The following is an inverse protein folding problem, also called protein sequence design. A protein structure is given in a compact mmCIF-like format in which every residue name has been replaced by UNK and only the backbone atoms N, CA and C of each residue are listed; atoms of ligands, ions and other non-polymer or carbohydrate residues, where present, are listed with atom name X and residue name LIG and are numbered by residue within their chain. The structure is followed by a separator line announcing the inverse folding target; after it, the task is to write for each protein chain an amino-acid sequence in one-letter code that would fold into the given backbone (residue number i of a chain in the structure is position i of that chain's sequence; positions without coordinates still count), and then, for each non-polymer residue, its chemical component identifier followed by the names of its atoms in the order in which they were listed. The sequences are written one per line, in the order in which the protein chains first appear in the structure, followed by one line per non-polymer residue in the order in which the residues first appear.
data_IF_953806114800
#
_entry.id   IF_953806114800
#
_cell.length_a   1.000
_cell.length_b   1.000
_cell.length_c   1.000
_cell.angle_alpha   90.00
_cell.angle_beta   90.00
_cell.angle_gamma   90.00
#
_symmetry.space_group_name_H-M   'P 1'
#
loop_
_entity.id
_entity.type
_entity.pdbx_description
1 polymer ?
#
# COMPACT_ATOMS: atom_id res chain seq x y z
N UNK A 1 -16.54 -1.77 17.96
CA UNK A 1 -16.41 -3.04 17.50
C UNK A 1 -14.64 -2.01 17.11
N UNK A 2 -13.76 -3.04 17.74
CA UNK A 2 -12.35 -2.53 17.74
C UNK A 2 -11.96 -3.10 15.98
N UNK A 3 -11.49 -2.15 15.79
CA UNK A 3 -10.34 -2.33 14.35
C UNK A 3 -8.66 -2.47 14.49
N UNK A 4 -8.51 -3.76 14.05
CA UNK A 4 -6.94 -4.20 14.00
C UNK A 4 -6.35 -3.41 12.29
N UNK A 5 -4.98 -3.33 12.47
CA UNK A 5 -4.51 -3.43 11.33
C UNK A 5 -3.97 -4.57 10.82
N UNK A 6 -3.91 -4.53 9.36
CA UNK A 6 -4.22 -5.80 8.68
C UNK A 6 -2.50 -5.91 7.81
N UNK A 7 -1.88 -7.04 7.88
CA UNK A 7 -0.28 -7.30 7.26
C UNK A 7 -1.24 -7.92 5.73
N UNK A 8 -1.20 -6.92 4.67
CA UNK A 8 -0.79 -7.80 3.30
C UNK A 8 0.18 -7.93 2.74
N UNK A 9 0.30 -9.07 2.85
CA UNK A 9 1.41 -9.64 1.85
C UNK A 9 1.01 -10.07 0.43
N UNK A 10 1.90 -9.73 -0.20
CA UNK A 10 2.10 -10.02 -1.92
C UNK A 10 2.95 -11.04 -2.50
N UNK A 11 2.33 -12.49 -2.51
CA UNK A 11 3.55 -13.15 -3.30
C UNK A 11 4.03 -12.94 -4.39
N UNK A 12 5.29 -13.58 -5.05
CA UNK A 12 5.76 -13.48 -6.27
C UNK A 12 6.19 -11.91 -6.83
N UNK A 13 6.17 -10.81 -5.55
CA UNK A 13 6.53 -9.55 -5.96
C UNK A 13 7.17 -8.61 -4.77
N UNK A 14 7.99 -7.72 -4.84
CA UNK A 14 8.42 -6.80 -3.66
C UNK A 14 7.04 -5.58 -4.65
N UNK A 15 6.89 -4.52 -3.76
CA UNK A 15 5.95 -3.69 -4.25
C UNK A 15 6.50 -2.42 -3.72
N UNK A 16 6.70 -1.18 -4.08
CA UNK A 16 7.00 0.08 -3.18
C UNK A 16 5.29 0.67 -2.70
N UNK A 17 5.88 0.95 -1.05
CA UNK A 17 4.60 1.45 -0.65
C UNK A 17 4.86 3.16 -0.98
N UNK A 18 3.89 3.67 -1.57
CA UNK A 18 3.49 5.38 -2.28
C UNK A 18 3.15 5.84 -1.31
N UNK A 19 1.99 5.56 -0.32
CA UNK A 19 1.68 6.73 0.92
C UNK A 19 0.80 5.49 1.42
N UNK A 20 0.36 5.86 3.00
CA UNK A 20 -0.63 5.33 3.73
C UNK A 20 -1.23 6.61 4.63
N UNK A 21 -2.50 6.12 5.02
CA UNK A 21 -3.61 7.23 5.40
C UNK A 21 -4.44 6.58 6.14
N UNK A 22 -5.42 7.29 6.72
CA UNK A 22 -6.33 7.14 7.79
C UNK A 22 -7.99 7.35 7.10
N UNK A 23 -8.81 6.65 7.46
CA UNK A 23 -10.05 6.98 7.27
C UNK A 23 -10.69 6.50 5.64
N UNK A 24 -11.04 7.36 4.59
CA UNK A 24 -11.48 6.85 3.68
C UNK A 24 -10.45 7.38 2.21
N UNK A 25 -9.84 6.32 1.68
CA UNK A 25 -9.46 7.18 0.86
C UNK A 25 -10.24 7.69 0.06
N UNK A 26 -9.73 9.23 -0.94
CA UNK A 26 -10.20 10.10 -1.52
C UNK A 26 -9.01 10.54 -2.70
N UNK A 27 -8.86 9.68 -4.16
CA UNK A 27 -8.20 9.86 -4.90
C UNK A 27 -7.51 11.04 -5.07
N UNK A 28 -8.45 12.38 -5.32
CA UNK A 28 -8.71 13.84 -5.72
C UNK A 28 -7.98 14.61 -4.69
N UNK A 29 -7.06 13.91 -3.36
CA UNK A 29 -6.47 14.61 -2.62
C UNK A 29 -5.34 13.82 -2.12
N UNK A 30 -5.99 12.32 -2.13
CA UNK A 30 -4.56 11.64 -1.47
C UNK A 30 -3.28 11.22 -2.53
N UNK A 31 -3.98 11.02 -3.58
CA UNK A 31 -3.22 11.24 -4.75
C UNK A 31 -1.57 12.06 -5.04
N UNK A 32 -1.75 12.87 -4.16
CA UNK A 32 -0.30 13.95 -4.11
C UNK A 32 0.00 13.32 -3.18
N UNK A 33 -0.29 12.85 -1.86
CA UNK A 33 0.76 12.40 -0.86
C UNK A 33 1.75 11.54 -1.28
N UNK A 34 1.57 10.95 -2.94
CA UNK A 34 2.37 9.62 -2.76
C UNK A 34 3.94 10.30 -2.86
N UNK A 35 4.56 9.11 -2.36
CA UNK A 35 6.31 9.28 -2.45
C UNK A 35 6.56 8.56 -3.59
N UNK A 36 6.48 9.48 -5.09
CA UNK A 36 7.45 8.81 -6.38
C UNK A 36 8.48 9.16 -6.24
N UNK A 37 9.33 9.37 -5.06
CA UNK A 37 10.92 9.49 -5.86
C UNK A 37 11.65 8.28 -5.19
N UNK A 38 11.49 8.37 -3.89
CA UNK A 38 12.34 7.08 -3.17
C UNK A 38 11.38 6.27 -2.08
N UNK A 39 9.87 5.34 -2.75
CA UNK A 39 9.45 4.63 -1.97
C UNK A 39 9.85 3.74 -1.31
N UNK A 40 9.70 2.78 0.09
CA UNK A 40 10.00 1.93 0.88
C UNK A 40 9.85 0.92 -0.13
N UNK A 41 10.80 -0.05 -0.23
CA UNK A 41 10.24 -1.67 -1.11
C UNK A 41 10.00 -2.65 -0.29
N UNK A 42 8.79 -3.44 -0.18
CA UNK A 42 8.40 -4.20 0.83
C UNK A 42 8.08 -5.29 0.23
N UNK A 43 7.56 -6.35 0.86
CA UNK A 43 6.44 -7.59 0.23
C UNK A 43 5.64 -8.06 1.23
N UNK A 44 5.38 -7.27 2.40
CA UNK A 44 4.26 -7.20 3.43
C UNK A 44 4.05 -5.17 3.75
N UNK A 45 2.94 -5.33 3.94
CA UNK A 45 2.55 -3.77 5.07
C UNK A 45 1.64 -4.05 5.92
N UNK A 46 1.42 -3.35 6.75
CA UNK A 46 0.30 -3.34 7.73
C UNK A 46 -0.12 -1.95 7.09
N UNK A 47 -1.00 -2.20 7.11
CA UNK A 47 -2.76 -1.24 6.21
C UNK A 47 -2.96 -0.65 7.73
N UNK A 48 -2.78 0.86 7.75
CA UNK A 48 -3.27 1.49 9.10
C UNK A 48 -4.66 1.22 9.63
N UNK A 49 -5.37 0.87 10.93
CA UNK A 49 -6.57 0.83 11.44
C UNK A 49 -7.88 1.95 10.95
N UNK A 50 -8.78 1.23 10.79
CA UNK A 50 -9.50 2.42 9.86
C UNK A 50 -8.72 3.04 8.68
N UNK A 51 -8.36 2.33 8.15
CA UNK A 51 -7.07 3.16 7.13
C UNK A 51 -7.18 3.20 5.57
N UNK A 52 -5.86 3.31 4.75
CA UNK A 52 -5.70 2.57 3.27
C UNK A 52 -3.84 2.50 3.71
N UNK A 53 -3.50 2.05 2.50
CA UNK A 53 -2.09 2.34 1.93
C UNK A 53 -2.51 1.74 0.28
N UNK A 54 -1.50 2.47 -0.37
CA UNK A 54 -1.32 2.71 -1.82
C UNK A 54 0.27 2.06 -1.82
N UNK A 55 -0.26 0.48 -3.01
CA UNK A 55 0.91 -0.25 -2.77
C UNK A 55 1.33 0.19 -5.28
N UNK A 56 2.58 0.26 -4.98
CA UNK A 56 3.03 -0.28 -6.52
C UNK A 56 3.50 -0.90 -6.91
N UNK A 57 3.63 -2.10 -7.90
CA UNK A 57 4.84 -2.99 -8.19
C UNK A 57 4.39 -3.48 -10.15
N UNK A 58 5.20 -4.13 -10.38
CA UNK A 58 5.45 -4.49 -11.62
C UNK A 58 5.08 -5.72 -11.57
N UNK A 59 4.05 -5.96 -12.50
CA UNK A 59 3.31 -7.47 -12.62
C UNK A 59 4.07 -7.96 -13.74
N UNK A 60 5.28 -8.74 -14.00
CA UNK A 60 6.37 -9.25 -14.80
C UNK A 60 6.95 -10.24 -14.16
N UNK A 61 6.37 -11.27 -13.45
CA UNK A 61 6.54 -12.53 -12.99
C UNK A 61 5.44 -13.60 -13.09
N UNK A 62 5.06 -14.14 -14.36
CA UNK A 62 4.23 -15.00 -14.71
C UNK A 62 4.44 -16.24 -14.00
N UNK A 63 3.57 -16.49 -13.25
CA UNK A 63 2.61 -17.59 -12.23
C UNK A 63 1.54 -17.59 -11.63
N UNK A 64 0.87 -18.45 -10.15
CA UNK A 64 -0.52 -18.05 -10.17
C UNK A 64 0.00 -17.86 -8.74
#
# INVERSE_FOLDING_TARGET
MYSYSNPMHLHGHDFFVLAQGHGKYDADKDMQTYNLVDPPVRNTILVPVVGWTVIRFIASNPGM
#
